data_IF_586010175878
#
_entry.id   IF_586010175878
#
_cell.length_a   1.000
_cell.length_b   1.000
_cell.length_c   1.000
_cell.angle_alpha   90.00
_cell.angle_beta   90.00
_cell.angle_gamma   90.00
#
_symmetry.space_group_name_H-M   'P 1'
#
loop_
_entity.id
_entity.type
_entity.pdbx_description
1 polymer ?
#
# COMPACT_ATOMS: atom_id res chain seq x y z
N UNK A 1 12.76 24.83 11.50
CA UNK A 1 12.75 23.69 11.27
C UNK A 1 12.62 23.93 10.23
N UNK A 2 13.63 23.15 9.17
CA UNK A 2 13.49 23.47 7.80
C UNK A 2 11.95 22.28 7.59
N UNK A 3 11.27 22.35 6.70
CA UNK A 3 10.19 21.25 6.47
C UNK A 3 11.52 20.84 5.34
N UNK A 4 10.68 19.19 5.81
CA UNK A 4 11.83 18.51 4.79
C UNK A 4 11.43 18.41 3.72
N UNK A 5 12.55 18.20 2.82
CA UNK A 5 11.83 18.83 1.45
C UNK A 5 11.98 17.25 0.48
N UNK A 6 10.38 17.87 0.20
CA UNK A 6 9.56 16.87 -0.34
C UNK A 6 10.38 16.83 -1.84
N UNK A 7 11.25 15.56 -2.46
CA UNK A 7 12.42 15.21 -3.37
C UNK A 7 11.15 15.35 -4.29
N UNK A 8 9.17 14.78 -4.42
CA UNK A 8 8.93 15.19 -5.62
C UNK A 8 8.46 16.50 -5.86
N UNK A 9 8.72 17.72 -5.62
CA UNK A 9 8.64 18.93 -6.20
C UNK A 9 10.03 18.93 -7.15
N UNK A 10 11.24 17.92 -6.72
CA UNK A 10 11.76 18.23 -7.99
C UNK A 10 11.74 17.46 -9.50
N UNK A 11 10.69 16.72 -9.51
CA UNK A 11 9.47 16.21 -10.30
C UNK A 11 8.80 16.88 -11.56
N UNK A 12 9.06 16.54 -12.57
CA UNK A 12 7.88 17.06 -13.54
C UNK A 12 7.26 16.57 -14.31
N UNK A 13 5.97 16.70 -14.59
CA UNK A 13 5.24 15.73 -15.42
C UNK A 13 5.24 16.78 -16.89
N UNK A 14 4.97 15.91 -17.91
CA UNK A 14 5.28 16.38 -18.82
C UNK A 14 4.68 15.94 -19.68
N UNK A 15 3.43 16.51 -20.58
CA UNK A 15 2.30 15.86 -21.41
C UNK A 15 2.48 15.89 -22.60
N UNK A 16 3.02 15.63 -23.82
CA UNK A 16 3.45 15.62 -24.98
C UNK A 16 1.38 15.52 -25.92
N UNK A 17 1.28 16.93 -26.38
CA UNK A 17 -0.07 16.83 -26.91
C UNK A 17 -1.32 16.49 -26.34
N UNK A 18 -1.29 16.49 -25.54
CA UNK A 18 -2.99 16.15 -24.61
C UNK A 18 -4.15 16.49 -25.53
N UNK A 19 -4.75 15.54 -25.65
CA UNK A 19 -5.79 16.24 -26.56
C UNK A 19 -7.18 16.38 -25.72
N UNK A 20 -7.09 16.01 -24.36
CA UNK A 20 -8.82 16.10 -23.66
C UNK A 20 -8.54 16.58 -22.44
N UNK A 21 -8.95 18.01 -22.19
CA UNK A 21 -8.79 18.51 -20.49
C UNK A 21 -9.37 17.63 -19.63
N UNK A 22 -10.24 16.57 -19.83
CA UNK A 22 -10.82 15.45 -18.58
C UNK A 22 -9.50 14.75 -18.63
N UNK A 23 -8.24 13.96 -19.48
CA UNK A 23 -7.59 13.81 -19.05
C UNK A 23 -6.12 13.88 -18.49
N UNK A 24 -6.27 15.61 -18.55
CA UNK A 24 -5.64 16.45 -18.17
C UNK A 24 -5.51 16.66 -17.00
N UNK A 25 -7.00 16.96 -16.20
CA UNK A 25 -7.52 16.75 -15.15
C UNK A 25 -7.29 15.99 -13.94
N UNK A 26 -7.55 14.68 -14.62
CA UNK A 26 -7.29 13.04 -14.09
C UNK A 26 -5.53 12.99 -14.22
N UNK A 27 -4.90 13.60 -14.37
CA UNK A 27 -3.50 13.61 -14.23
C UNK A 27 -3.39 14.35 -13.52
N UNK A 28 -3.69 15.48 -13.49
CA UNK A 28 -3.50 16.53 -11.99
C UNK A 28 -4.18 15.96 -10.68
N UNK A 29 -4.94 14.78 -10.88
CA UNK A 29 -5.48 14.46 -9.21
C UNK A 29 -4.49 13.42 -9.25
N UNK A 30 -4.02 12.22 -10.31
CA UNK A 30 -3.17 11.40 -9.98
C UNK A 30 -1.68 11.75 -9.49
N UNK A 31 -1.15 13.15 -9.66
CA UNK A 31 -0.03 13.96 -9.61
C UNK A 31 -0.23 13.82 -8.15
N UNK A 32 -1.72 14.94 -7.46
CA UNK A 32 -1.78 15.36 -6.33
C UNK A 32 -1.95 14.43 -5.26
N UNK A 33 -3.00 13.36 -5.43
CA UNK A 33 -2.66 11.97 -4.61
C UNK A 33 -1.21 11.55 -4.49
N UNK A 34 -0.51 11.66 -5.27
CA UNK A 34 1.10 11.06 -4.87
C UNK A 34 1.99 11.94 -4.81
N UNK A 35 1.82 13.65 -4.22
CA UNK A 35 2.53 14.76 -4.04
C UNK A 35 3.48 15.42 -4.97
N UNK A 36 3.19 14.76 -6.72
CA UNK A 36 3.63 15.88 -7.61
C UNK A 36 2.72 17.32 -7.58
N UNK A 37 3.28 17.86 -7.92
CA UNK A 37 3.00 19.34 -8.33
C UNK A 37 3.34 20.02 -9.38
N UNK A 38 4.07 19.81 -10.36
CA UNK A 38 4.71 20.39 -11.62
C UNK A 38 4.15 19.55 -12.61
N UNK A 39 3.52 20.20 -13.66
CA UNK A 39 2.67 19.88 -14.80
C UNK A 39 3.06 20.92 -15.82
N UNK A 40 3.53 20.49 -17.02
CA UNK A 40 3.95 21.18 -18.46
C UNK A 40 3.09 20.39 -19.52
N UNK A 41 2.79 21.37 -20.04
CA UNK A 41 1.63 20.88 -21.30
C UNK A 41 2.77 21.29 -22.17
N UNK A 42 2.80 19.82 -23.41
CA UNK A 42 3.65 20.61 -25.18
C UNK A 42 2.51 20.68 -25.98
N UNK A 43 2.44 22.03 -26.48
CA UNK A 43 1.25 22.01 -27.91
C UNK A 43 0.16 21.02 -27.32
N UNK A 44 -0.50 21.59 -26.31
CA UNK A 44 -2.30 21.04 -26.28
C UNK A 44 -2.80 21.05 -26.84
N UNK A 45 -3.90 20.08 -27.24
CA UNK A 45 -5.22 20.41 -28.62
C UNK A 45 -5.38 21.93 -27.82
N UNK A 46 -6.18 22.77 -29.40
CA UNK A 46 -6.56 24.03 -28.84
C UNK A 46 -7.80 24.16 -28.67
N UNK A 47 -8.35 22.57 -28.11
CA UNK A 47 -10.16 22.53 -27.38
C UNK A 47 -9.76 22.55 -26.12
N UNK A 48 -8.48 22.13 -26.13
CA UNK A 48 -8.27 22.13 -24.22
C UNK A 48 -7.93 23.08 -23.32
N UNK A 49 -9.09 23.00 -22.85
CA UNK A 49 -9.64 24.48 -22.15
C UNK A 49 -9.38 24.45 -20.43
N UNK A 50 -8.51 25.18 -20.15
CA UNK A 50 -7.94 24.95 -18.45
C UNK A 50 -8.97 24.70 -17.79
N UNK A 51 -10.52 25.76 -17.80
CA UNK A 51 -11.16 25.95 -17.10
C UNK A 51 -12.42 24.37 -16.66
N UNK A 52 -12.22 23.67 -17.66
CA UNK A 52 -12.98 21.97 -17.77
C UNK A 52 -11.46 21.31 -17.32
N UNK A 53 -10.39 21.70 -17.54
CA UNK A 53 -9.24 21.04 -17.00
C UNK A 53 -9.20 21.02 -15.25
N UNK A 54 -9.62 22.23 -14.54
CA UNK A 54 -9.45 22.54 -13.26
C UNK A 54 -11.14 21.76 -12.81
N UNK A 55 -12.19 21.72 -13.64
CA UNK A 55 -13.43 21.18 -13.27
C UNK A 55 -13.42 19.45 -13.08
N UNK A 56 -12.26 19.05 -14.16
CA UNK A 56 -12.23 17.42 -14.21
C UNK A 56 -10.96 17.56 -13.14
N UNK A 57 -10.41 17.77 -12.45
CA UNK A 57 -9.11 17.87 -11.48
C UNK A 57 -9.80 18.24 -10.04
N UNK A 58 -10.86 18.49 -10.01
CA UNK A 58 -11.55 18.30 -8.47
C UNK A 58 -11.13 19.09 -7.12
N UNK A 59 -10.76 19.93 -6.63
CA UNK A 59 -10.36 21.23 -5.48
C UNK A 59 -8.81 20.87 -5.47
N UNK A 60 -8.27 20.77 -6.63
CA UNK A 60 -6.78 20.72 -7.53
C UNK A 60 -6.12 22.31 -8.15
N UNK A 61 -6.87 23.03 -7.44
CA UNK A 61 -6.94 24.21 -8.26
C UNK A 61 -4.91 25.15 -8.36
N UNK A 62 -4.46 24.25 -7.44
CA UNK A 62 -2.98 25.04 -6.86
C UNK A 62 -2.21 24.43 -7.68
N UNK A 63 -2.33 22.65 -8.59
CA UNK A 63 -1.57 22.60 -9.74
C UNK A 63 -2.14 23.10 -11.02
N UNK A 64 -3.23 23.25 -11.09
CA UNK A 64 -3.41 23.92 -12.60
C UNK A 64 -3.20 25.26 -13.11
N UNK A 65 -3.43 26.00 -11.30
CA UNK A 65 -2.47 27.95 -11.98
C UNK A 65 -1.45 27.86 -12.39
N UNK A 66 -0.22 26.28 -11.83
CA UNK A 66 0.86 26.90 -12.09
C UNK A 66 1.29 25.75 -13.55
N UNK A 67 0.36 25.59 -13.80
CA UNK A 67 0.53 25.28 -15.16
C UNK A 67 1.50 25.55 -16.12
N UNK A 68 2.84 24.82 -17.08
CA UNK A 68 3.25 25.76 -17.73
C UNK A 68 3.09 25.20 -19.34
N UNK A 69 2.80 26.25 -20.24
CA UNK A 69 2.75 25.30 -21.71
C UNK A 69 3.70 25.62 -22.73
N UNK A 70 4.38 24.74 -23.32
CA UNK A 70 4.80 24.96 -24.06
C UNK A 70 5.43 24.72 -25.49
N UNK A 71 5.75 25.39 -26.36
CA UNK A 71 5.57 25.38 -28.11
C UNK A 71 6.15 23.81 -28.54
N UNK A 72 7.26 23.36 -27.96
CA UNK A 72 8.18 22.42 -28.20
C UNK A 72 8.42 21.41 -26.90
N UNK A 73 9.09 20.28 -26.92
CA UNK A 73 8.75 19.05 -25.56
C UNK A 73 11.09 19.61 -25.34
N UNK A 74 11.71 20.51 -26.62
CA UNK A 74 12.59 20.92 -26.18
C UNK A 74 12.89 21.84 -25.26
N UNK A 75 11.82 23.19 -25.22
CA UNK A 75 11.73 23.82 -24.43
C UNK A 75 11.25 23.34 -23.38
N UNK A 76 10.04 22.75 -23.14
CA UNK A 76 9.93 22.15 -22.15
C UNK A 76 10.60 21.17 -20.77
N UNK A 77 12.21 21.05 -21.73
CA UNK A 77 13.01 19.97 -20.91
C UNK A 77 14.43 21.05 -20.41
N UNK A 78 14.46 22.57 -21.16
CA UNK A 78 15.60 23.19 -21.01
C UNK A 78 15.81 23.34 -19.72
N UNK A 79 15.13 23.52 -18.46
CA UNK A 79 15.58 23.38 -17.33
C UNK A 79 15.26 22.30 -16.55
N UNK A 80 15.70 20.92 -17.17
CA UNK A 80 15.33 19.49 -16.80
C UNK A 80 16.90 18.79 -16.82
N UNK A 81 17.41 18.33 -15.65
CA UNK A 81 18.72 18.16 -15.24
C UNK A 81 18.56 16.33 -16.18
N UNK A 82 17.05 15.86 -16.14
CA UNK A 82 17.18 13.95 -16.59
C UNK A 82 15.81 14.38 -17.09
N UNK A 83 15.82 13.55 -18.31
CA UNK A 83 14.25 13.44 -19.00
C UNK A 83 13.80 11.78 -18.87
N UNK A 84 12.68 11.46 -19.10
CA UNK A 84 12.47 10.33 -18.42
C UNK A 84 11.16 9.69 -19.54
N UNK A 85 11.18 9.40 -21.04
CA UNK A 85 10.35 8.89 -21.27
C UNK A 85 9.29 7.71 -21.40
N UNK A 86 7.98 8.25 -21.11
CA UNK A 86 7.56 6.59 -20.80
C UNK A 86 6.80 6.12 -22.40
N UNK A 87 7.45 4.77 -22.49
CA UNK A 87 6.94 3.88 -23.70
C UNK A 87 6.26 2.27 -23.54
N UNK A 88 5.71 2.37 -24.09
CA UNK A 88 4.49 0.91 -24.16
C UNK A 88 5.25 0.10 -25.22
N UNK A 89 6.54 0.34 -25.60
CA UNK A 89 6.85 -0.86 -26.40
C UNK A 89 8.48 -1.04 -26.54
N UNK A 90 8.93 -2.33 -26.35
CA UNK A 90 10.29 -2.68 -26.11
C UNK A 90 10.76 -2.58 -27.52
N UNK A 91 11.61 -0.88 -27.46
CA UNK A 91 12.26 -0.42 -28.69
C UNK A 91 13.88 -1.01 -29.02
N UNK A 92 14.80 -0.83 -29.85
CA UNK A 92 15.98 -1.34 -30.02
C UNK A 92 16.96 -1.05 -28.98
N UNK A 93 17.83 -2.43 -28.75
CA UNK A 93 18.91 -3.20 -28.24
C UNK A 93 19.82 -1.93 -27.80
N UNK A 94 19.50 -0.53 -27.95
CA UNK A 94 20.91 0.80 -27.22
C UNK A 94 20.02 1.39 -26.46
N UNK A 95 18.73 0.82 -25.82
CA UNK A 95 18.10 2.37 -24.46
C UNK A 95 18.30 1.31 -23.90
N UNK A 96 18.45 2.27 -22.37
CA UNK A 96 18.43 1.99 -21.03
C UNK A 96 16.65 2.14 -20.96
N UNK A 97 16.28 0.85 -20.52
CA UNK A 97 14.64 0.50 -20.67
C UNK A 97 14.48 -0.53 -18.90
N UNK A 98 14.26 0.42 -18.10
CA UNK A 98 13.62 0.11 -17.05
C UNK A 98 12.14 -0.13 -16.50
N UNK A 99 11.65 -0.29 -15.17
CA UNK A 99 10.21 -0.54 -14.94
C UNK A 99 10.27 0.77 -13.74
N UNK A 100 8.13 1.30 -13.59
CA UNK A 100 8.95 2.88 -12.82
C UNK A 100 9.28 2.35 -11.36
N UNK A 101 9.01 0.92 -11.12
CA UNK A 101 9.87 0.57 -9.48
C UNK A 101 10.95 0.50 -9.88
N UNK A 102 12.14 0.22 -10.66
CA UNK A 102 13.55 -0.74 -10.53
C UNK A 102 13.81 1.64 -10.88
N UNK A 103 13.33 2.09 -11.37
CA UNK A 103 13.84 3.64 -11.33
C UNK A 103 13.79 4.50 -10.30
N UNK A 104 12.96 3.98 -10.02
CA UNK A 104 12.30 5.28 -8.61
C UNK A 104 13.18 5.15 -7.32
N UNK A 105 14.12 4.92 -6.91
CA UNK A 105 15.33 4.83 -5.90
C UNK A 105 16.21 5.73 -6.51
N UNK A 106 16.38 5.49 -7.76
CA UNK A 106 17.44 6.40 -8.38
C UNK A 106 17.40 7.34 -8.57
N UNK A 107 15.69 7.89 -8.95
CA UNK A 107 15.71 8.78 -9.85
C UNK A 107 15.25 9.83 -8.77
N UNK A 108 14.54 9.46 -7.39
CA UNK A 108 14.50 10.30 -6.54
C UNK A 108 16.08 10.01 -5.90
N UNK A 109 17.15 9.64 -5.80
CA UNK A 109 18.40 9.55 -5.23
C UNK A 109 18.72 11.19 -6.38
N UNK A 110 18.76 11.20 -7.52
CA UNK A 110 18.81 12.65 -8.63
C UNK A 110 18.25 13.90 -8.33
N UNK A 111 17.19 13.95 -7.99
CA UNK A 111 15.89 14.24 -7.01
C UNK A 111 16.87 15.41 -5.76
N UNK A 112 16.88 14.47 -4.82
CA UNK A 112 18.42 14.48 -3.51
C UNK A 112 19.13 15.38 -3.89
N UNK A 113 19.79 15.01 -4.84
CA UNK A 113 20.98 15.81 -5.67
C UNK A 113 21.36 17.01 -6.35
N UNK A 114 19.58 17.34 -6.21
CA UNK A 114 19.32 18.34 -6.74
C UNK A 114 18.42 19.09 -7.99
N UNK A 115 18.70 17.65 -8.82
CA UNK A 115 18.65 17.53 -10.13
C UNK A 115 16.30 17.76 -10.37
N UNK A 116 16.64 18.13 -11.49
CA UNK A 116 14.84 18.32 -12.17
C UNK A 116 14.84 17.08 -12.78
N UNK A 117 13.81 16.21 -12.32
CA UNK A 117 13.89 15.08 -13.44
C UNK A 117 12.07 15.31 -14.27
N UNK A 118 12.37 15.35 -15.07
CA UNK A 118 11.25 15.52 -16.01
C UNK A 118 10.57 13.86 -16.39
N UNK A 119 9.31 13.27 -16.21
CA UNK A 119 8.81 12.82 -17.13
C UNK A 119 7.74 12.86 -17.82
N UNK A 120 7.58 12.20 -19.03
CA UNK A 120 7.51 12.60 -20.38
C UNK A 120 6.28 11.41 -20.56
N UNK A 121 5.41 12.24 -20.71
CA UNK A 121 4.04 11.35 -21.62
C UNK A 121 3.62 11.50 -22.73
N UNK A 122 3.23 10.50 -23.53
CA UNK A 122 3.07 11.19 -25.03
C UNK A 122 1.14 10.86 -25.03
N UNK A 123 0.98 11.42 -26.47
CA UNK A 123 -0.46 11.42 -26.71
C UNK A 123 -1.43 10.16 -26.60
N UNK A 124 -2.61 9.95 -26.39
CA UNK A 124 -3.21 8.83 -25.79
C UNK A 124 -2.98 8.04 -26.59
N UNK A 125 -3.13 7.85 -28.02
CA UNK A 125 -3.28 6.53 -29.12
C UNK A 125 -1.88 6.66 -29.69
N UNK A 126 -0.75 7.34 -29.80
CA UNK A 126 -0.02 7.11 -30.36
C UNK A 126 1.46 7.05 -29.54
N UNK A 127 1.23 7.45 -28.26
CA UNK A 127 2.34 7.60 -27.38
C UNK A 127 3.77 8.93 -28.47
N UNK A 128 4.89 8.24 -27.46
CA UNK A 128 6.22 9.72 -27.59
C UNK A 128 6.14 9.07 -29.33
N UNK A 129 6.73 10.01 -29.98
CA UNK A 129 7.62 10.04 -31.42
C UNK A 129 8.83 9.83 -31.48
N UNK A 130 9.40 9.21 -32.38
CA UNK A 130 10.91 8.84 -32.22
C UNK A 130 11.81 9.88 -32.39
N UNK A 131 11.03 11.24 -32.63
CA UNK A 131 12.26 12.90 -32.51
C UNK A 131 11.68 13.02 -30.86
N UNK A 132 10.17 12.99 -30.17
CA UNK A 132 10.31 13.21 -29.02
C UNK A 132 11.34 12.29 -28.05
N UNK A 133 11.20 10.43 -28.21
CA UNK A 133 11.90 10.01 -27.53
C UNK A 133 12.78 10.34 -27.79
N UNK A 134 13.89 10.40 -29.04
CA UNK A 134 15.60 11.17 -28.78
C UNK A 134 15.99 12.24 -28.30
N UNK A 135 15.01 12.92 -27.45
CA UNK A 135 15.00 14.01 -26.14
C UNK A 135 14.90 13.76 -25.10
N UNK A 136 15.05 12.10 -24.60
CA UNK A 136 14.98 11.25 -23.82
C UNK A 136 16.47 10.60 -22.81
N UNK A 137 16.34 10.86 -21.75
CA UNK A 137 17.91 10.45 -21.38
C UNK A 137 17.77 8.71 -20.98
N UNK A 138 16.40 8.91 -20.95
CA UNK A 138 16.09 7.35 -20.09
C UNK A 138 14.86 6.84 -20.45
N UNK A 139 14.26 5.72 -20.80
CA UNK A 139 13.29 5.22 -20.78
C UNK A 139 12.67 4.41 -19.41
N UNK A 140 11.30 4.17 -19.16
CA UNK A 140 10.32 3.71 -18.72
C UNK A 140 9.44 2.93 -19.14
N UNK A 141 8.81 1.48 -19.17
CA UNK A 141 7.70 0.61 -19.60
C UNK A 141 7.24 0.17 -18.58
N UNK A 142 5.88 0.58 -18.16
CA UNK A 142 4.75 -0.15 -17.57
C UNK A 142 5.16 -1.68 -17.76
N UNK A 143 4.72 -2.70 -17.03
CA UNK A 143 4.74 -4.06 -17.41
C UNK A 143 3.32 -4.22 -17.60
N UNK A 144 2.61 -4.61 -18.65
CA UNK A 144 1.39 -4.62 -18.79
C UNK A 144 1.24 -6.22 -19.69
N UNK A 145 0.15 -6.51 -20.07
CA UNK A 145 -0.03 -7.96 -20.62
C UNK A 145 0.06 -7.63 -22.03
N UNK A 146 1.08 -8.45 -22.57
CA UNK A 146 1.72 -8.48 -24.03
C UNK A 146 0.22 -8.07 -25.45
N UNK A 147 -0.57 -8.45 -25.04
CA UNK A 147 -2.16 -8.53 -26.43
C UNK A 147 -2.42 -7.30 -25.83
N UNK A 148 -2.49 -6.48 -24.90
CA UNK A 148 -3.10 -4.76 -24.58
C UNK A 148 -2.15 -4.08 -23.27
N UNK A 149 -1.28 -3.60 -24.11
CA UNK A 149 -0.67 -2.73 -23.14
C UNK A 149 -0.81 -1.32 -23.36
N UNK A 150 -2.09 -0.61 -23.76
CA UNK A 150 -1.99 0.30 -24.03
C UNK A 150 -2.60 0.97 -22.28
N UNK A 151 -1.69 1.59 -22.00
CA UNK A 151 -2.84 2.41 -20.66
C UNK A 151 -3.38 3.83 -20.92
N UNK A 152 -4.41 4.34 -20.22
CA UNK A 152 -4.85 5.48 -20.59
C UNK A 152 -3.13 6.64 -19.77
N UNK A 153 -3.59 7.71 -19.88
CA UNK A 153 -2.27 8.61 -20.15
C UNK A 153 -2.16 8.72 -18.28
N UNK A 154 -3.60 8.43 -17.32
CA UNK A 154 -3.42 9.28 -15.74
C UNK A 154 -3.23 8.15 -15.43
N UNK A 155 -3.46 6.95 -15.73
CA UNK A 155 -3.30 5.52 -15.33
C UNK A 155 -2.00 5.23 -15.82
N UNK A 156 -1.05 5.95 -16.80
CA UNK A 156 0.14 5.60 -16.83
C UNK A 156 0.91 6.97 -15.73
N UNK A 157 0.76 7.93 -15.75
CA UNK A 157 1.12 8.93 -14.73
C UNK A 157 0.95 8.60 -12.96
N UNK A 158 -0.37 7.68 -12.66
CA UNK A 158 -0.39 7.78 -11.19
C UNK A 158 0.49 6.40 -11.35
N UNK A 159 0.62 4.94 -11.76
CA UNK A 159 1.53 4.05 -12.07
C UNK A 159 2.91 4.88 -11.36
N UNK A 160 3.58 4.98 -12.13
CA UNK A 160 4.74 6.12 -12.48
C UNK A 160 4.60 7.32 -11.15
N UNK A 161 3.67 8.05 -10.62
CA UNK A 161 3.96 8.67 -9.42
C UNK A 161 4.10 7.96 -7.99
N UNK A 162 2.69 6.80 -8.24
CA UNK A 162 3.00 5.54 -7.04
C UNK A 162 4.19 4.97 -6.62
N UNK A 163 5.01 4.46 -8.07
CA UNK A 163 6.43 4.41 -7.43
C UNK A 163 7.79 5.21 -6.62
N UNK A 164 6.99 6.05 -7.34
CA UNK A 164 7.98 7.40 -6.76
C UNK A 164 7.76 7.74 -5.17
N UNK A 165 6.08 7.40 -5.11
CA UNK A 165 5.76 7.83 -3.86
C UNK A 165 5.90 7.27 -2.75
N UNK A 166 6.27 5.40 -3.51
CA UNK A 166 6.18 4.38 -2.58
C UNK A 166 7.89 3.87 -2.41
N UNK A 167 8.84 4.60 -2.88
CA UNK A 167 10.20 4.57 -2.93
C UNK A 167 10.54 5.62 -2.08
N UNK A 168 9.86 6.68 -2.04
CA UNK A 168 9.58 8.03 -1.21
C UNK A 168 9.64 7.90 0.45
N UNK A 169 10.37 8.51 1.36
CA UNK A 169 10.10 8.31 2.76
C UNK A 169 8.65 8.69 3.27
N UNK A 170 7.82 9.06 2.15
CA UNK A 170 6.26 9.89 2.57
C UNK A 170 5.26 8.57 2.83
N UNK A 171 5.62 7.45 2.37
CA UNK A 171 5.22 6.58 2.02
C UNK A 171 4.94 5.32 3.18
N UNK A 172 5.16 5.92 4.41
CA UNK A 172 5.40 5.01 5.50
C UNK A 172 3.75 5.04 5.56
N UNK A 173 3.51 3.50 6.60
CA UNK A 173 2.35 3.27 6.58
C UNK A 173 1.77 3.93 8.03
N UNK A 174 0.47 4.05 8.03
CA UNK A 174 -0.05 4.63 9.20
C UNK A 174 0.26 3.73 10.54
N UNK A 175 1.74 3.47 11.09
CA UNK A 175 1.78 2.31 12.05
C UNK A 175 0.49 2.32 13.12
N UNK A 176 -0.10 1.38 13.21
CA UNK A 176 -0.23 0.05 14.25
C UNK A 176 1.20 -0.03 14.69
N UNK A 177 0.91 0.61 15.77
CA UNK A 177 2.82 0.15 16.84
C UNK A 177 2.62 -1.47 16.22
N UNK A 178 3.73 -1.92 15.80
CA UNK A 178 4.53 -3.17 15.45
C UNK A 178 3.93 -4.38 16.85
N UNK A 179 3.22 -4.62 16.68
CA UNK A 179 2.48 -5.39 18.16
C UNK A 179 3.65 -6.63 18.22
N UNK A 180 4.62 -6.76 19.44
CA UNK A 180 5.12 -7.19 19.72
C UNK A 180 4.63 -8.36 20.56
N UNK A 181 5.12 -9.48 19.94
CA UNK A 181 4.46 -11.02 19.90
C UNK A 181 4.99 -11.59 21.82
N UNK A 182 4.03 -11.73 21.98
CA UNK A 182 4.17 -12.55 23.45
C UNK A 182 5.21 -13.74 23.76
N UNK A 183 6.79 -13.49 24.71
CA UNK A 183 7.68 -14.36 24.66
C UNK A 183 7.26 -15.55 24.93
N UNK A 184 7.67 -16.53 24.55
CA UNK A 184 8.53 -17.44 24.83
C UNK A 184 7.50 -18.31 26.10
N UNK A 185 7.91 -18.04 26.88
CA UNK A 185 7.81 -17.76 28.70
C UNK A 185 6.70 -17.92 28.76
N UNK A 186 6.08 -16.80 28.55
CA UNK A 186 4.46 -16.39 28.43
C UNK A 186 3.76 -17.29 27.81
N UNK A 187 4.01 -17.88 26.33
CA UNK A 187 3.43 -18.68 25.83
C UNK A 187 3.21 -20.26 26.07
N UNK A 188 4.17 -20.76 26.61
CA UNK A 188 4.35 -21.48 27.58
C UNK A 188 3.90 -22.01 29.05
N UNK A 189 3.81 -20.44 29.40
CA UNK A 189 2.90 -20.00 30.46
C UNK A 189 1.47 -20.36 30.61
N UNK A 190 0.86 -19.76 29.47
CA UNK A 190 -0.28 -19.94 28.94
C UNK A 190 -0.80 -21.36 28.39
N UNK A 191 0.30 -22.12 27.61
CA UNK A 191 -0.26 -23.76 27.65
C UNK A 191 -0.23 -24.58 28.85
N UNK A 192 0.82 -24.23 29.69
CA UNK A 192 0.70 -24.92 31.13
C UNK A 192 -0.89 -24.76 31.45
N UNK A 193 -0.56 -23.13 31.76
CA UNK A 193 -2.33 -23.19 32.21
C UNK A 193 -3.74 -24.12 31.45
N UNK A 194 -4.12 -23.80 30.08
CA UNK A 194 -4.82 -24.83 30.00
C UNK A 194 -4.39 -25.55 29.92
N UNK A 195 -3.57 -26.57 30.23
CA UNK A 195 -3.10 -27.64 30.53
C UNK A 195 -4.02 -28.06 32.08
N UNK A 196 -3.52 -27.67 33.10
CA UNK A 196 -3.91 -27.22 34.26
C UNK A 196 -5.51 -27.31 34.00
N UNK A 197 -6.25 -26.17 34.29
CA UNK A 197 -7.59 -25.87 33.54
C UNK A 197 -8.47 -26.81 33.16
N UNK A 198 -7.86 -27.20 31.70
CA UNK A 198 -8.64 -28.29 31.27
C UNK A 198 -8.82 -29.60 31.90
N UNK A 199 -7.88 -29.75 32.75
CA UNK A 199 -7.45 -31.07 33.29
C UNK A 199 -8.22 -31.16 34.64
N UNK A 200 -8.26 -29.89 35.66
CA UNK A 200 -9.26 -29.88 36.56
C UNK A 200 -10.73 -29.83 36.23
N UNK A 201 -11.34 -29.80 35.00
CA UNK A 201 -12.46 -29.44 34.81
C UNK A 201 -13.04 -30.93 33.77
N UNK A 202 -12.25 -31.93 34.13
CA UNK A 202 -12.56 -33.85 33.48
C UNK A 202 -12.85 -33.38 32.12
N UNK A 203 -12.49 -32.13 31.49
CA UNK A 203 -12.12 -32.59 29.74
C UNK A 203 -11.30 -33.39 28.96
N UNK A 204 -10.33 -34.15 29.88
CA UNK A 204 -9.68 -35.21 29.00
C UNK A 204 -10.46 -36.46 29.50
N UNK A 205 -11.20 -36.66 28.57
CA UNK A 205 -11.96 -38.29 29.18
C UNK A 205 -11.07 -39.51 28.76
N UNK A 206 -9.80 -39.60 28.41
CA UNK A 206 -8.69 -40.57 28.42
C UNK A 206 -7.25 -39.60 28.35
N UNK A 207 -6.37 -40.59 28.05
CA UNK A 207 -4.94 -40.19 27.78
C UNK A 207 -4.53 -39.45 26.54
N UNK A 208 -5.40 -39.23 25.98
CA UNK A 208 -5.52 -38.49 24.61
C UNK A 208 -5.37 -36.43 24.98
N UNK A 209 -4.62 -36.42 25.98
CA UNK A 209 -4.45 -35.49 26.61
C UNK A 209 -3.31 -34.22 25.55
N UNK A 210 -2.31 -34.77 25.12
CA UNK A 210 -1.48 -34.61 24.08
C UNK A 210 -1.84 -33.85 23.05
N UNK A 211 -2.58 -34.55 22.14
CA UNK A 211 -3.18 -33.77 20.59
C UNK A 211 -4.25 -32.65 20.95
N UNK A 212 -4.60 -32.43 22.48
CA UNK A 212 -5.74 -31.35 22.37
C UNK A 212 -4.37 -30.09 22.57
N UNK A 213 -3.71 -30.60 23.49
CA UNK A 213 -2.57 -29.41 24.21
C UNK A 213 -1.80 -28.90 22.92
N UNK A 214 -1.46 -29.75 21.85
CA UNK A 214 -0.53 -29.90 20.51
C UNK A 214 -1.35 -29.17 19.78
N UNK A 215 -2.98 -28.85 19.85
CA UNK A 215 -3.68 -28.27 18.64
C UNK A 215 -3.54 -27.11 19.52
N UNK A 216 -3.54 -26.57 20.63
CA UNK A 216 -3.61 -25.72 21.64
C UNK A 216 -2.35 -24.62 21.22
N UNK A 217 -1.41 -25.19 21.52
CA UNK A 217 -0.45 -24.62 21.00
C UNK A 217 0.15 -24.13 19.76
N UNK A 218 -0.64 -25.71 18.48
CA UNK A 218 -0.80 -24.77 17.30
C UNK A 218 -1.38 -23.02 17.00
N UNK A 219 -2.88 -23.11 17.47
CA UNK A 219 -3.59 -22.09 17.77
C UNK A 219 -2.69 -21.37 18.02
N UNK A 220 -2.41 -21.15 19.34
CA UNK A 220 -1.66 -19.73 20.39
C UNK A 220 -0.37 -19.16 19.31
N UNK A 221 0.69 -20.37 18.53
CA UNK A 221 1.47 -19.93 17.35
C UNK A 221 0.83 -18.73 16.55
N UNK A 222 -0.32 -19.22 15.79
CA UNK A 222 -0.67 -18.76 14.73
C UNK A 222 -1.64 -17.64 15.11
N UNK A 223 -1.77 -17.43 16.17
CA UNK A 223 -2.57 -16.35 16.36
C UNK A 223 -1.77 -14.94 16.87
N UNK A 224 -0.38 -15.25 16.93
CA UNK A 224 0.70 -14.48 17.32
C UNK A 224 0.49 -13.30 18.63
N UNK A 225 -0.52 -13.77 19.49
CA UNK A 225 -0.61 -13.18 20.58
C UNK A 225 0.39 -12.16 21.43
N UNK A 226 -0.22 -11.15 21.63
CA UNK A 226 0.86 -9.98 22.38
C UNK A 226 0.64 -10.21 23.64
N UNK A 227 1.38 -9.90 24.58
CA UNK A 227 1.77 -9.62 26.18
C UNK A 227 0.01 -9.47 26.48
N UNK A 228 -0.59 -8.26 26.24
CA UNK A 228 -1.91 -8.40 26.77
C UNK A 228 -2.54 -9.76 26.33
N UNK A 229 -2.31 -9.52 25.42
CA UNK A 229 -3.86 -10.97 24.71
C UNK A 229 -3.58 -12.62 25.74
N UNK A 230 -1.98 -12.56 25.96
CA UNK A 230 -1.84 -13.98 26.87
C UNK A 230 -1.94 -13.89 27.60
N UNK A 231 -1.88 -12.62 28.97
CA UNK A 231 -2.43 -12.81 30.26
C UNK A 231 -3.70 -12.76 30.07
N UNK A 232 -4.45 -12.17 29.34
CA UNK A 232 -6.26 -12.41 29.31
C UNK A 232 -6.47 -13.45 29.45
N UNK A 233 -5.94 -14.36 28.42
CA UNK A 233 -5.87 -15.79 28.58
C UNK A 233 -5.85 -16.48 29.61
N UNK A 234 -4.83 -16.26 30.11
CA UNK A 234 -4.19 -16.96 31.26
C UNK A 234 -5.59 -16.38 32.25
N UNK A 235 -5.76 -15.61 32.06
CA UNK A 235 -6.92 -14.93 33.48
C UNK A 235 -8.22 -15.50 33.40
N UNK A 236 -8.48 -15.76 31.58
CA UNK A 236 -9.40 -17.06 31.60
C UNK A 236 -9.55 -18.11 32.32
N UNK A 237 -8.85 -19.11 32.08
CA UNK A 237 -8.29 -20.13 32.18
C UNK A 237 -8.11 -19.94 33.81
N UNK A 238 -7.94 -19.24 34.70
CA UNK A 238 -7.42 -19.06 35.91
C UNK A 238 -8.87 -19.23 36.71
N UNK A 239 -9.80 -17.95 36.17
CA UNK A 239 -11.13 -17.60 36.25
C UNK A 239 -12.18 -19.16 36.25
N UNK A 240 -11.81 -19.94 35.86
CA UNK A 240 -12.51 -21.35 34.97
C UNK A 240 -12.13 -22.40 36.27
N UNK A 241 -10.46 -21.87 37.02
CA UNK A 241 -10.24 -23.21 37.89
C UNK A 241 -10.64 -22.53 38.94
N UNK A 242 -10.95 -21.65 39.26
CA UNK A 242 -11.13 -20.82 40.73
C UNK A 242 -13.12 -21.24 40.86
N UNK A 243 -13.76 -21.13 39.79
CA UNK A 243 -14.75 -21.50 39.49
C UNK A 243 -15.41 -22.96 39.70
N UNK A 244 -14.38 -23.80 39.25
CA UNK A 244 -14.52 -25.18 39.44
C UNK A 244 -13.99 -25.73 41.00
N UNK A 245 -13.09 -24.80 41.85
CA UNK A 245 -13.00 -25.11 43.47
C UNK A 245 -13.95 -24.52 43.74
N UNK A 246 -14.66 -23.12 43.94
CA UNK A 246 -15.89 -22.80 44.40
C UNK A 246 -16.66 -24.13 44.60
N UNK A 247 -17.37 -24.77 43.45
CA UNK A 247 -18.52 -25.50 43.50
C UNK A 247 -18.23 -26.47 44.03
N UNK A 248 -16.72 -27.30 44.11
CA UNK A 248 -16.03 -28.72 44.52
C UNK A 248 -16.22 -28.23 46.06
N UNK A 249 -15.70 -27.33 46.79
CA UNK A 249 -16.14 -27.09 48.29
C UNK A 249 -17.47 -26.61 48.80
N UNK A 250 -18.14 -26.98 47.67
CA UNK A 250 -19.95 -26.40 48.17
C UNK A 250 -20.42 -25.22 48.81
N UNK A 251 -19.55 -24.07 47.76
CA UNK A 251 -19.45 -22.67 48.56
C UNK A 251 -20.81 -22.26 47.51
N UNK A 252 -20.59 -22.43 46.15
CA UNK A 252 -21.45 -22.21 44.79
C UNK A 252 -21.99 -23.25 44.70
N UNK A 253 -23.79 -23.61 44.59
CA UNK A 253 -24.42 -24.23 43.78
C UNK A 253 -24.53 -24.04 42.58
N UNK A 254 -24.18 -24.47 41.79
CA UNK A 254 -24.62 -25.01 39.91
C UNK A 254 -25.86 -23.90 40.24
N UNK A 255 -27.02 -24.84 40.51
CA UNK A 255 -28.45 -24.16 40.46
C UNK A 255 -29.00 -22.54 41.32
N UNK A 256 -27.61 -22.23 41.86
CA UNK A 256 -27.70 -20.36 41.96
C UNK A 256 -27.45 -19.85 40.98
N UNK A 257 -26.61 -20.30 39.68
CA UNK A 257 -26.00 -19.56 38.44
C UNK A 257 -27.38 -19.08 37.74
N UNK A 258 -26.90 -17.85 37.12
CA UNK A 258 -28.02 -17.22 35.95
C UNK A 258 -28.37 -18.41 35.26
N UNK A 259 -29.32 -19.15 34.66
CA UNK A 259 -29.40 -19.52 33.57
C UNK A 259 -28.92 -20.32 32.82
N UNK A 260 -27.79 -20.32 32.70
CA UNK A 260 -26.34 -20.52 31.10
C UNK A 260 -26.74 -21.91 30.81
N UNK A 261 -28.14 -21.62 30.04
CA UNK A 261 -28.36 -22.70 29.06
C UNK A 261 -27.44 -22.08 27.90
N UNK A 262 -26.22 -23.08 27.76
CA UNK A 262 -25.46 -23.19 26.77
C UNK A 262 -25.92 -23.82 25.67
N UNK A 263 -26.95 -22.98 24.96
CA UNK A 263 -27.51 -23.94 23.96
C UNK A 263 -26.21 -24.09 22.64
N UNK A 264 -25.39 -24.64 22.95
CA UNK A 264 -24.87 -26.19 21.91
C UNK A 264 -25.14 -26.47 21.35
N UNK A 265 -25.94 -25.54 20.06
CA UNK A 265 -26.52 -26.27 19.27
C UNK A 265 -25.99 -27.98 18.61
N UNK A 266 -26.39 -29.23 18.39
CA UNK A 266 -26.09 -29.91 18.26
C UNK A 266 -24.92 -30.41 17.04
N UNK A 267 -24.18 -30.60 17.23
CA UNK A 267 -22.79 -30.93 16.17
C UNK A 267 -24.07 -31.63 14.63
N UNK A 268 -24.08 -31.03 13.97
CA UNK A 268 -24.71 -31.15 12.98
C UNK A 268 -23.66 -32.38 12.00
N UNK A 269 -23.76 -33.06 12.40
CA UNK A 269 -22.74 -34.86 11.89
C UNK A 269 -22.44 -34.05 10.26
N UNK A 270 -20.83 -34.03 9.89
CA UNK A 270 -20.55 -34.30 8.86
C UNK A 270 -21.38 -34.69 7.66
N UNK A 271 -21.82 -33.83 6.83
CA UNK A 271 -22.34 -34.65 5.63
C UNK A 271 -21.01 -34.21 4.34
#
# INVERSE_FOLDING_TARGET
MQEPHNLLNSFCVVLVEPQLAVNIGTVVRAMKNMGLTRLRLVNPCPDVDLERTQIAAHRTTDIVEDILIFDTLAEALADCHRSVGLTARPRKREWIVSTPRESAARLLQRAADGQTVALVFGRERSGLSNEELSLCDEFLTVPTRADYSSLNLAQAVILCAYELFMASDQARPVSNEPRVPASSKLRERLLAQSRHTLSAIGFFKSNASAGVLHTLARIFSRAELDTSEAQMLIGVFVEVLKFADLIRRGILDPADLPDATVHIPPDSEEG
#
